data_IF_551416816145
#
_entry.id   IF_551416816145
#
_cell.length_a   1.000
_cell.length_b   1.000
_cell.length_c   1.000
_cell.angle_alpha   90.00
_cell.angle_beta   90.00
_cell.angle_gamma   90.00
#
_symmetry.space_group_name_H-M   'P 1'
#
loop_
_entity.id
_entity.type
_entity.pdbx_description
1 polymer ?
#
# COMPACT_ATOMS: atom_id res chain seq x y z
N UNK A 1 -8.57 2.67 8.65
CA UNK A 1 -9.36 2.14 10.16
C UNK A 1 -8.07 1.47 10.57
N UNK A 2 -8.17 1.68 12.10
CA UNK A 2 -6.74 1.26 13.17
C UNK A 2 -5.15 1.67 12.83
N UNK A 3 -4.84 2.52 11.89
CA UNK A 3 -3.77 3.20 11.79
C UNK A 3 -4.05 4.06 12.88
N UNK A 4 -2.68 5.09 13.69
CA UNK A 4 -2.78 5.54 14.37
C UNK A 4 -3.46 6.93 14.71
N UNK A 5 -4.19 7.26 13.76
CA UNK A 5 -4.98 8.56 13.32
C UNK A 5 -6.26 8.20 12.73
N UNK A 6 -6.37 6.35 12.91
CA UNK A 6 -7.95 6.22 12.40
C UNK A 6 -8.13 4.78 13.57
N UNK A 7 -8.17 5.13 14.93
CA UNK A 7 -7.97 4.31 15.83
C UNK A 7 -9.45 4.62 16.59
N UNK A 8 -10.10 3.49 16.87
CA UNK A 8 -11.34 4.16 17.30
C UNK A 8 -12.99 3.06 16.40
N UNK A 9 -14.05 3.29 17.64
CA UNK A 9 -14.84 2.36 16.89
C UNK A 9 -16.42 3.01 17.44
N UNK A 10 -17.66 3.69 16.70
CA UNK A 10 -18.63 3.89 17.53
C UNK A 10 -19.68 3.71 18.19
N UNK A 11 -19.12 1.78 18.44
CA UNK A 11 -19.79 0.89 18.85
C UNK A 11 -19.05 -0.17 19.94
N UNK A 12 -18.19 -0.58 19.72
CA UNK A 12 -16.82 -0.80 20.42
C UNK A 12 -16.00 -0.13 21.14
N UNK A 13 -15.73 -0.63 22.16
CA UNK A 13 -14.15 0.20 22.55
C UNK A 13 -13.05 -0.97 22.24
N UNK A 14 -11.71 0.50 22.79
CA UNK A 14 -10.66 0.02 22.17
C UNK A 14 -9.90 -1.25 22.55
N UNK A 15 -10.47 -1.71 23.81
CA UNK A 15 -10.38 -3.24 24.07
C UNK A 15 -11.01 -4.56 23.52
N UNK A 16 -11.88 -4.01 23.03
CA UNK A 16 -12.92 -5.45 22.30
C UNK A 16 -12.22 -5.56 20.77
N UNK A 17 -11.98 -6.46 20.87
CA UNK A 17 -11.80 -7.52 19.30
C UNK A 17 -12.36 -6.81 18.22
N UNK A 18 -13.68 -6.83 18.60
CA UNK A 18 -14.57 -6.53 16.86
C UNK A 18 -14.01 -5.01 16.55
N UNK A 19 -13.37 -4.33 17.30
CA UNK A 19 -12.80 -3.46 16.87
C UNK A 19 -12.04 -3.40 15.90
N UNK A 20 -11.43 -4.55 16.04
CA UNK A 20 -9.80 -4.75 15.04
C UNK A 20 -10.23 -6.08 14.29
N UNK A 21 -11.97 -6.44 14.65
CA UNK A 21 -11.96 -7.66 13.33
C UNK A 21 -12.31 -7.41 11.69
N UNK A 22 -10.93 -6.76 11.14
CA UNK A 22 -11.11 -6.40 9.87
C UNK A 22 -10.21 -6.60 9.08
N UNK A 23 -10.08 -7.00 7.68
CA UNK A 23 -9.44 -6.85 7.01
C UNK A 23 -9.03 -6.14 5.80
N UNK A 24 -8.15 -6.16 5.02
CA UNK A 24 -8.03 -4.93 3.35
C UNK A 24 -9.48 -5.06 3.04
N UNK A 25 -10.34 -6.21 2.86
CA UNK A 25 -11.90 -5.77 2.35
C UNK A 25 -12.71 -4.95 3.11
N UNK A 26 -12.94 -4.72 4.20
CA UNK A 26 -13.65 -4.12 4.80
C UNK A 26 -12.83 -2.48 4.57
N UNK A 27 -11.53 -2.41 4.23
CA UNK A 27 -11.42 -1.26 3.84
C UNK A 27 -11.66 -0.64 2.58
N UNK A 28 -11.69 -1.48 1.56
CA UNK A 28 -12.06 -1.23 0.20
C UNK A 28 -13.77 -1.30 0.21
N UNK A 29 -14.31 -2.10 1.09
CA UNK A 29 -15.56 -2.03 0.58
C UNK A 29 -16.74 -0.83 1.58
N UNK A 30 -16.26 -0.53 2.98
CA UNK A 30 -16.40 0.89 3.80
C UNK A 30 -15.25 1.97 3.66
N UNK A 31 -14.00 2.01 3.56
CA UNK A 31 -13.08 2.86 4.12
C UNK A 31 -13.34 3.80 2.95
N UNK A 32 -12.62 3.51 2.10
CA UNK A 32 -12.49 4.06 0.75
C UNK A 32 -13.74 4.68 -0.16
N UNK A 33 -14.95 4.05 0.42
CA UNK A 33 -16.25 4.34 -0.60
C UNK A 33 -16.19 5.64 0.60
N UNK A 34 -16.35 5.65 1.89
CA UNK A 34 -16.52 6.64 3.13
C UNK A 34 -15.76 7.70 2.31
N UNK A 35 -14.34 7.72 2.59
CA UNK A 35 -13.37 8.82 2.00
C UNK A 35 -13.72 9.60 1.12
N UNK A 36 -14.17 8.60 -0.67
CA UNK A 36 -14.35 8.92 -1.21
C UNK A 36 -15.47 10.25 -1.68
N UNK A 37 -16.92 9.84 -0.82
CA UNK A 37 -18.32 10.47 -0.73
C UNK A 37 -18.19 11.77 0.03
N UNK A 38 -17.14 11.64 1.21
CA UNK A 38 -16.72 12.50 1.86
C UNK A 38 -15.79 13.68 1.11
N UNK A 39 -14.99 13.28 0.60
CA UNK A 39 -14.04 14.57 -0.46
C UNK A 39 -15.48 15.33 -1.52
N UNK A 40 -15.93 14.26 -2.12
CA UNK A 40 -16.81 14.84 -3.25
C UNK A 40 -17.92 15.89 -2.75
N UNK A 41 -18.21 15.41 -1.34
CA UNK A 41 -19.23 16.46 -0.83
C UNK A 41 -18.29 17.71 -0.25
N UNK A 42 -17.30 17.48 0.52
CA UNK A 42 -16.83 18.59 1.07
C UNK A 42 -16.18 19.64 0.11
N UNK A 43 -16.07 19.10 -1.08
CA UNK A 43 -15.18 20.11 -2.07
C UNK A 43 -16.46 20.22 -3.74
N UNK A 44 -17.75 19.42 -3.55
CA UNK A 44 -17.81 19.93 -4.48
C UNK A 44 -17.78 19.61 -6.32
N UNK A 45 -16.69 18.73 -6.27
CA UNK A 45 -16.73 17.85 -7.22
C UNK A 45 -16.95 16.74 -7.24
N UNK A 46 -17.55 16.32 -8.48
CA UNK A 46 -18.38 15.08 -8.62
C UNK A 46 -17.27 13.84 -8.97
N UNK A 47 -16.15 13.81 -9.06
CA UNK A 47 -15.23 13.19 -9.01
C UNK A 47 -13.50 12.94 -8.86
N UNK A 48 -12.86 11.66 -8.31
CA UNK A 48 -11.41 12.25 -7.73
C UNK A 48 -10.44 11.18 -9.22
N UNK A 49 -9.12 12.03 -8.56
CA UNK A 49 -8.12 11.07 -8.92
C UNK A 49 -7.49 10.35 -7.46
N UNK A 50 -7.07 8.99 -7.63
CA UNK A 50 -6.61 7.82 -7.19
C UNK A 50 -5.28 7.68 -6.87
N UNK A 51 -3.96 7.63 -5.62
CA UNK A 51 -3.02 7.00 -5.67
C UNK A 51 -2.98 6.08 -4.79
N UNK A 52 -2.88 5.27 -5.06
CA UNK A 52 -2.46 3.54 -4.32
C UNK A 52 -1.12 3.35 -4.43
N UNK A 53 -0.61 3.49 -3.09
CA UNK A 53 0.93 2.60 -2.86
C UNK A 53 0.39 0.95 -1.93
N UNK A 54 0.98 0.21 -2.72
CA UNK A 54 0.89 -1.46 -2.12
C UNK A 54 -0.21 -1.69 -1.67
N UNK A 55 -0.87 -1.90 -0.58
CA UNK A 55 -2.37 -2.33 -0.30
C UNK A 55 -2.74 -1.06 -0.62
N UNK A 56 -2.92 0.26 -0.38
CA UNK A 56 -4.02 1.29 -0.77
C UNK A 56 -4.04 0.69 -2.63
N UNK A 57 -3.21 0.22 -3.39
CA UNK A 57 -3.53 -0.52 -4.84
C UNK A 57 -5.04 -1.53 -4.84
N UNK A 58 -4.56 -2.47 -3.70
CA UNK A 58 -5.54 -3.49 -3.42
C UNK A 58 -7.08 -3.31 -2.58
N UNK A 59 -6.76 -2.33 -2.08
CA UNK A 59 -7.81 -1.63 -1.34
C UNK A 59 -9.24 -0.90 -2.25
N UNK A 60 -8.34 -0.71 -3.24
CA UNK A 60 -8.95 0.31 -4.79
C UNK A 60 -9.45 -0.70 -5.52
N UNK A 61 -8.93 -2.03 -5.46
CA UNK A 61 -8.99 -3.03 -6.81
C UNK A 61 -10.58 -3.98 -5.74
N UNK A 62 -9.99 -4.05 -4.37
CA UNK A 62 -11.61 -4.48 -3.68
C UNK A 62 -12.77 -3.10 -3.77
N UNK A 63 -12.41 -2.15 -3.68
CA UNK A 63 -13.94 -1.72 -4.19
C UNK A 63 -14.25 -1.62 -5.50
N UNK A 64 -13.67 -1.80 -6.39
CA UNK A 64 -14.54 -1.30 -7.73
C UNK A 64 -14.50 -2.78 -8.24
N UNK A 65 -13.91 -3.93 -7.19
CA UNK A 65 -15.05 -5.31 -7.58
C UNK A 65 -15.65 -5.99 -6.97
N UNK A 66 -15.90 -5.29 -5.90
CA UNK A 66 -17.28 -5.14 -5.01
C UNK A 66 -18.33 -4.25 -5.07
N UNK A 67 -18.00 -3.12 -5.49
CA UNK A 67 -18.92 -1.68 -5.37
C UNK A 67 -18.45 -1.17 -6.85
N UNK A 68 -19.02 -1.61 -8.09
CA UNK A 68 -19.67 -0.86 -9.36
C UNK A 68 -19.95 0.54 -9.15
N UNK A 69 -20.48 1.01 -8.50
CA UNK A 69 -21.58 2.37 -8.27
C UNK A 69 -20.35 3.16 -8.07
N UNK A 70 -18.91 3.24 -7.70
CA UNK A 70 -18.38 4.12 -7.27
C UNK A 70 -16.66 4.20 -8.13
N UNK A 71 -16.95 2.97 -9.21
CA UNK A 71 -16.31 3.46 -11.04
C UNK A 71 -16.36 5.15 -11.50
N UNK A 72 -17.71 5.44 -11.09
CA UNK A 72 -18.16 6.94 -11.71
C UNK A 72 -17.80 7.85 -11.01
N UNK A 73 -16.90 8.17 -9.72
CA UNK A 73 -16.62 8.34 -8.84
C UNK A 73 -15.14 9.18 -8.78
N UNK A 74 -14.28 8.56 -9.74
CA UNK A 74 -12.79 7.85 -10.19
C UNK A 74 -12.70 8.52 -11.48
N UNK A 75 -12.17 9.37 -12.08
CA UNK A 75 -10.90 10.07 -13.22
C UNK A 75 -10.14 8.99 -13.88
N UNK A 76 -9.60 8.35 -12.67
CA UNK A 76 -8.27 7.89 -13.34
C UNK A 76 -7.83 7.11 -11.80
N UNK A 77 -6.81 6.66 -11.87
CA UNK A 77 -6.22 5.92 -10.33
C UNK A 77 -4.45 5.48 -10.71
N UNK A 78 -3.62 5.43 -10.22
CA UNK A 78 -2.13 5.38 -10.26
C UNK A 78 -2.27 4.17 -9.43
N UNK A 79 -1.44 2.87 -9.39
CA UNK A 79 -0.71 1.98 -8.56
C UNK A 79 0.78 1.87 -8.81
N UNK A 80 0.97 1.94 -6.98
CA UNK A 80 2.54 2.01 -7.36
C UNK A 80 2.64 0.88 -6.48
N UNK A 81 3.55 0.00 -6.83
CA UNK A 81 4.09 -1.81 -6.01
C UNK A 81 2.27 -2.48 -5.73
N UNK A 82 1.27 -2.61 -6.96
CA UNK A 82 0.50 -2.94 -6.12
C UNK A 82 0.27 -4.18 -5.57
N UNK A 83 -0.44 -3.95 -4.55
CA UNK A 83 -0.60 -5.73 -3.31
C UNK A 83 -2.15 -5.97 -3.72
N UNK A 84 -2.17 -7.16 -5.03
CA UNK A 84 -3.32 -7.51 -5.62
C UNK A 84 -2.90 -8.95 -5.62
N UNK A 85 -2.65 -9.31 -6.82
CA UNK A 85 -1.72 -11.02 -6.99
C UNK A 85 -0.58 -10.29 -6.02
N UNK A 86 0.24 -11.77 -5.04
CA UNK A 86 1.32 -11.84 -4.76
C UNK A 86 1.98 -13.07 -5.01
N UNK A 87 3.05 -13.24 -4.81
CA UNK A 87 3.87 -14.46 -5.45
C UNK A 87 3.68 -14.81 -4.31
N UNK A 88 3.12 -17.11 -4.73
CA UNK A 88 2.71 -17.98 -4.26
C UNK A 88 4.31 -17.98 -3.18
N UNK A 89 3.71 -17.83 -1.89
CA UNK A 89 5.16 -17.76 -1.05
C UNK A 89 5.91 -18.94 -1.36
N UNK A 90 5.68 -19.95 -2.09
CA UNK A 90 6.46 -20.93 -2.05
C UNK A 90 7.64 -21.10 -3.35
N UNK A 91 7.00 -20.29 -3.77
CA UNK A 91 7.86 -19.53 -5.32
C UNK A 91 8.76 -18.53 -5.04
N UNK A 92 8.85 -18.32 -3.73
CA UNK A 92 9.75 -17.18 -3.50
C UNK A 92 11.17 -17.47 -3.00
N UNK A 93 12.81 -17.14 -2.52
CA UNK A 93 13.75 -17.85 -2.22
C UNK A 93 13.37 -18.61 -0.74
N UNK A 94 14.35 -19.49 -0.62
CA UNK A 94 14.55 -20.71 0.32
C UNK A 94 14.23 -19.57 1.54
N UNK A 95 14.87 -18.70 2.16
CA UNK A 95 15.45 -17.74 2.77
C UNK A 95 14.56 -17.23 3.10
N UNK A 96 13.62 -16.54 2.14
CA UNK A 96 12.41 -15.76 2.43
C UNK A 96 11.25 -16.21 2.87
N UNK A 97 11.21 -17.54 2.28
CA UNK A 97 9.76 -18.21 2.83
C UNK A 97 10.06 -18.95 4.04
N UNK A 98 11.05 -19.17 4.69
CA UNK A 98 11.79 -19.49 5.95
C UNK A 98 10.71 -18.10 7.03
N UNK A 99 11.16 -17.03 6.53
CA UNK A 99 11.05 -16.02 7.31
C UNK A 99 9.45 -15.60 7.12
N UNK A 100 8.75 -16.08 5.82
CA UNK A 100 7.02 -15.55 5.47
C UNK A 100 6.75 -16.21 6.53
N UNK A 101 7.01 -17.83 6.85
CA UNK A 101 6.34 -19.00 7.76
C UNK A 101 6.60 -18.64 9.15
N UNK A 102 7.56 -18.61 9.75
CA UNK A 102 7.65 -17.65 11.50
C UNK A 102 6.92 -16.83 11.05
N UNK A 103 6.40 -15.82 10.24
CA UNK A 103 5.48 -14.65 10.49
C UNK A 103 4.16 -15.25 10.66
N UNK A 104 4.08 -16.09 9.54
CA UNK A 104 2.52 -16.35 9.47
C UNK A 104 2.08 -17.05 10.67
N UNK A 105 3.15 -18.14 11.32
CA UNK A 105 3.09 -18.60 12.94
C UNK A 105 3.21 -17.13 13.90
N UNK A 106 3.50 -16.22 13.51
CA UNK A 106 3.55 -15.47 14.76
C UNK A 106 1.80 -14.59 14.62
N UNK A 107 1.60 -14.41 13.43
CA UNK A 107 0.23 -13.98 13.68
C UNK A 107 -0.40 -14.72 13.80
N UNK A 108 -0.75 -16.41 13.34
CA UNK A 108 -1.71 -17.03 14.32
C UNK A 108 -1.63 -17.17 15.96
N UNK A 109 -0.11 -16.97 16.06
CA UNK A 109 -0.27 -16.97 17.34
C UNK A 109 -0.72 -15.65 18.62
N UNK A 110 -0.40 -14.51 17.57
CA UNK A 110 -1.15 -13.11 18.04
C UNK A 110 -2.49 -13.27 17.93
N UNK A 111 -3.21 -13.96 17.18
CA UNK A 111 -4.91 -14.08 17.18
C UNK A 111 -5.08 -14.86 17.96
N UNK A 112 -4.97 -16.19 18.64
CA UNK A 112 -5.02 -16.96 19.67
C UNK A 112 -4.89 -16.21 20.73
N UNK A 113 -3.86 -15.51 20.88
CA UNK A 113 -3.62 -14.85 22.51
C UNK A 113 -3.90 -13.56 22.52
N UNK A 114 -5.66 -13.08 21.66
CA UNK A 114 -5.97 -12.45 21.71
C UNK A 114 -5.34 -10.97 21.58
N UNK A 115 -4.11 -10.99 20.58
CA UNK A 115 -3.17 -10.05 20.74
C UNK A 115 -3.45 -9.19 19.27
N UNK A 116 -4.86 -8.15 18.89
CA UNK A 116 -5.55 -7.98 17.60
C UNK A 116 -4.18 -6.52 16.91
N UNK A 117 -3.58 -6.28 17.31
CA UNK A 117 -2.93 -4.98 16.80
C UNK A 117 -1.72 -5.44 16.70
N UNK A 118 -1.18 -5.66 15.22
CA UNK A 118 0.52 -5.39 15.21
C UNK A 118 0.77 -3.73 15.19
N UNK A 119 2.10 -4.08 15.38
CA UNK A 119 2.67 -2.61 15.48
C UNK A 119 2.02 -1.83 16.19
N UNK A 120 1.82 -1.90 17.45
CA UNK A 120 1.16 -1.44 18.27
C UNK A 120 2.14 -0.55 19.58
N UNK A 121 3.16 -0.89 19.82
CA UNK A 121 4.34 -0.24 20.45
C UNK A 121 4.83 0.79 19.65
N UNK A 122 4.38 1.96 19.09
CA UNK A 122 5.26 2.87 18.35
C UNK A 122 6.27 2.92 18.69
N UNK A 123 6.95 4.06 20.32
CA UNK A 123 7.92 3.99 20.31
C UNK A 123 8.61 2.96 19.81
N UNK A 124 8.65 1.69 20.41
CA UNK A 124 9.93 0.31 20.50
C UNK A 124 9.84 0.31 18.99
N UNK A 125 8.39 0.35 18.02
CA UNK A 125 8.97 0.51 16.28
C UNK A 125 9.86 1.24 15.76
N UNK A 126 9.68 2.75 16.56
CA UNK A 126 10.27 4.14 15.78
C UNK A 126 12.12 3.52 16.07
N UNK A 127 11.92 3.40 17.65
CA UNK A 127 13.72 3.21 18.19
C UNK A 127 13.82 2.24 17.34
N UNK A 128 13.99 0.90 16.98
CA UNK A 128 14.27 0.19 16.74
C UNK A 128 14.79 0.29 15.36
N UNK A 129 13.83 0.95 13.95
CA UNK A 129 13.87 1.11 13.10
C UNK A 129 14.78 2.91 13.08
N UNK A 130 14.67 3.41 14.02
CA UNK A 130 15.75 4.75 13.95
C UNK A 130 17.21 4.03 14.41
N UNK A 131 17.37 3.23 15.15
CA UNK A 131 18.66 2.52 15.62
C UNK A 131 19.31 2.24 13.83
N UNK A 132 18.66 1.54 13.17
CA UNK A 132 19.11 1.12 11.88
C UNK A 132 19.92 2.58 11.22
N UNK A 133 19.70 3.44 11.29
CA UNK A 133 20.21 5.07 11.04
C UNK A 133 21.59 5.43 11.71
N UNK A 134 21.54 5.21 13.21
CA UNK A 134 22.28 5.83 14.04
C UNK A 134 23.98 5.11 14.51
N UNK A 135 23.71 4.13 14.14
CA UNK A 135 25.62 3.86 14.01
C UNK A 135 26.22 4.40 12.66
N UNK A 136 27.26 5.05 12.78
CA UNK A 136 28.13 5.43 12.07
C UNK A 136 28.90 4.08 11.18
N UNK A 137 28.72 3.80 9.72
CA UNK A 137 28.70 2.76 9.11
C UNK A 137 29.75 2.12 9.46
N UNK A 138 29.63 0.61 9.72
CA UNK A 138 30.09 -0.75 9.82
C UNK A 138 29.55 -1.63 9.60
N UNK A 139 28.77 -2.40 10.17
CA UNK A 139 28.26 -3.63 10.28
C UNK A 139 26.62 -3.52 10.36
N UNK A 140 26.26 -3.09 11.00
CA UNK A 140 24.57 -2.67 11.71
C UNK A 140 24.15 -2.34 10.92
N UNK A 141 24.49 -1.16 10.01
CA UNK A 141 23.44 -0.52 8.95
C UNK A 141 23.08 -1.77 7.63
N UNK A 142 24.50 -2.06 7.67
CA UNK A 142 24.35 -3.35 6.42
C UNK A 142 23.17 -4.36 6.63
N UNK A 143 23.44 -4.42 7.64
CA UNK A 143 22.45 -5.81 8.48
C UNK A 143 21.26 -5.76 8.24
N UNK A 144 21.32 -4.26 8.66
CA UNK A 144 19.44 -4.01 8.79
C UNK A 144 19.33 -3.31 7.29
N UNK A 145 19.74 -2.87 6.62
CA UNK A 145 19.29 -2.85 5.05
C UNK A 145 19.02 -4.41 4.67
N UNK A 146 20.17 -5.56 4.88
CA UNK A 146 19.79 -6.21 4.16
C UNK A 146 18.39 -7.11 4.59
N UNK A 147 18.09 -7.15 6.18
CA UNK A 147 17.03 -7.73 6.84
C UNK A 147 15.67 -7.29 6.63
N UNK A 148 15.89 -5.45 6.21
CA UNK A 148 14.81 -5.03 5.62
C UNK A 148 14.32 -4.75 4.39
N UNK A 149 15.18 -5.63 3.44
CA UNK A 149 15.64 -6.01 2.10
C UNK A 149 15.15 -7.49 1.81
N UNK A 150 15.00 -7.83 3.05
CA UNK A 150 14.71 -9.66 2.94
C UNK A 150 12.98 -9.58 2.73
N UNK A 151 12.22 -7.72 3.15
CA UNK A 151 11.01 -7.82 2.56
C UNK A 151 10.73 -7.08 1.86
N UNK A 152 10.90 -5.90 1.75
CA UNK A 152 10.66 -4.87 0.65
C UNK A 152 11.42 -4.88 -0.71
N UNK A 153 12.31 -5.21 -0.78
CA UNK A 153 13.55 -5.75 -2.03
C UNK A 153 15.08 -4.76 -1.28
N UNK A 154 15.95 -5.39 -2.36
CA UNK A 154 17.46 -4.84 -1.84
C UNK A 154 17.69 -3.07 -1.89
N UNK A 155 18.33 -2.93 -1.04
CA UNK A 155 19.25 -1.79 -0.97
C UNK A 155 19.73 -1.16 -2.30
N UNK A 156 19.16 -0.39 -3.10
CA UNK A 156 19.86 -0.15 -4.76
C UNK A 156 20.50 1.89 -4.54
N UNK A 157 20.72 1.92 -3.48
CA UNK A 157 21.17 3.32 -3.20
C UNK A 157 20.54 4.27 -3.93
N UNK A 158 18.86 4.31 -4.41
CA UNK A 158 18.00 4.94 -4.30
C UNK A 158 17.66 5.78 -3.11
N UNK A 159 17.67 5.41 -2.13
CA UNK A 159 16.88 5.90 -0.85
C UNK A 159 18.78 6.53 0.34
N UNK A 160 18.49 7.53 0.82
CA UNK A 160 19.40 7.77 1.40
C UNK A 160 19.44 6.86 2.87
N UNK A 161 20.96 6.28 2.59
CA UNK A 161 20.75 5.11 3.82
C UNK A 161 20.71 5.61 4.98
N UNK A 162 20.96 6.88 5.31
CA UNK A 162 21.35 7.62 6.57
C UNK A 162 20.42 8.01 7.37
N UNK A 163 19.06 8.02 6.59
CA UNK A 163 17.67 8.84 6.83
C UNK A 163 16.77 7.34 6.65
N UNK A 164 16.92 6.24 5.88
CA UNK A 164 16.31 5.31 5.62
C UNK A 164 15.67 4.45 7.06
N UNK A 165 16.18 4.14 8.42
CA UNK A 165 15.91 3.82 9.40
C UNK A 165 14.52 4.75 10.11
N UNK A 166 14.50 6.23 9.74
CA UNK A 166 13.47 7.27 10.00
C UNK A 166 12.49 7.16 9.09
N UNK A 167 12.54 7.05 8.09
CA UNK A 167 12.01 6.99 6.86
C UNK A 167 10.94 6.32 7.03
N UNK A 168 11.54 4.93 7.44
CA UNK A 168 10.47 3.84 7.52
C UNK A 168 9.69 3.38 8.76
N UNK A 169 10.49 3.87 10.12
CA UNK A 169 9.56 4.52 11.08
C UNK A 169 8.55 5.39 10.76
N UNK A 170 8.35 5.99 9.64
CA UNK A 170 7.49 7.28 9.68
C UNK A 170 6.10 6.26 8.99
N UNK A 171 6.39 5.49 7.88
CA UNK A 171 5.08 4.87 7.75
C UNK A 171 4.50 3.44 7.87
N UNK A 172 5.15 2.69 8.85
CA UNK A 172 4.84 1.64 9.99
C UNK A 172 3.67 2.41 10.86
N UNK A 173 2.99 1.97 10.68
CA UNK A 173 1.46 2.54 11.45
C UNK A 173 1.06 1.09 11.85
N UNK A 174 0.08 1.06 13.18
CA UNK A 174 -0.57 0.04 13.79
C UNK A 174 -1.34 -0.52 12.61
N UNK A 175 -1.86 -2.00 12.82
CA UNK A 175 -2.73 -1.99 12.20
C UNK A 175 -3.67 -3.31 12.95
N UNK A 176 -4.66 -4.23 11.98
CA UNK A 176 -4.87 -5.44 12.66
C UNK A 176 -4.54 -6.51 12.36
N UNK A 177 -4.31 -7.41 13.43
CA UNK A 177 -3.67 -8.64 12.74
C UNK A 177 -4.25 -9.75 11.54
N UNK A 178 -5.57 -8.69 11.59
CA UNK A 178 -6.78 -10.01 10.92
C UNK A 178 -6.14 -9.20 8.82
N UNK A 179 -6.03 -8.06 8.85
CA UNK A 179 -5.31 -7.72 7.79
C UNK A 179 -3.83 -8.30 6.88
N UNK A 180 -3.03 -8.65 8.72
CA UNK A 180 -1.62 -9.11 7.97
C UNK A 180 -2.08 -10.85 7.56
N UNK A 181 -3.05 -11.16 8.39
CA UNK A 181 -3.72 -12.85 8.19
C UNK A 181 -4.07 -12.81 6.92
N UNK A 182 -4.80 -11.95 6.62
CA UNK A 182 -5.19 -11.89 4.73
C UNK A 182 -4.16 -11.45 3.86
N UNK A 183 -3.31 -10.59 3.81
CA UNK A 183 -2.33 -10.70 2.82
C UNK A 183 -1.71 -11.84 2.82
N UNK A 184 -1.42 -12.58 4.46
CA UNK A 184 -0.81 -14.05 4.01
C UNK A 184 -1.78 -15.24 3.41
N UNK A 185 -2.72 -14.72 3.67
CA UNK A 185 -3.77 -15.79 2.64
C UNK A 185 -3.37 -15.77 1.43
N UNK A 186 -3.30 -14.46 0.93
CA UNK A 186 -3.26 -13.58 -0.78
C UNK A 186 -1.85 -14.15 -0.90
N UNK A 187 -0.53 -14.60 -0.19
CA UNK A 187 0.66 -14.69 -0.33
C UNK A 187 0.59 -16.49 -0.57
N UNK A 188 -0.21 -17.46 0.11
CA UNK A 188 -0.22 -18.74 0.03
C UNK A 188 -0.65 -19.11 -0.87
N UNK A 189 -1.72 -18.78 -1.27
CA UNK A 189 -2.66 -19.10 -2.95
C UNK A 189 -1.79 -18.40 -3.73
N UNK A 190 -0.77 -17.40 -3.79
CA UNK A 190 -0.41 -16.52 -4.79
C UNK A 190 -1.39 -15.79 -5.68
N UNK A 191 -2.84 -15.85 -5.04
CA UNK A 191 -4.15 -15.59 -5.76
C UNK A 191 -4.82 -14.15 -4.88
N UNK A 192 -5.37 -13.20 -5.46
CA UNK A 192 -6.21 -11.98 -5.04
C UNK A 192 -7.47 -12.65 -4.76
N UNK A 193 -7.53 -12.95 -3.25
CA UNK A 193 -9.01 -13.65 -3.12
C UNK A 193 -9.79 -12.68 -2.10
N UNK A 194 -11.04 -13.31 -1.30
CA UNK A 194 -11.52 -12.60 0.07
C UNK A 194 -10.70 -13.44 1.22
N UNK A 195 -11.33 -12.91 2.32
CA UNK A 195 -11.11 -13.86 3.34
C UNK A 195 -11.08 -14.57 3.80
N UNK A 196 -10.58 -15.62 4.00
CA UNK A 196 -10.54 -17.01 4.47
C UNK A 196 -10.83 -17.20 5.81
N UNK A 197 -12.36 -17.68 6.29
CA UNK A 197 -12.19 -18.19 7.73
C UNK A 197 -11.86 -19.27 8.18
N UNK A 198 -10.88 -20.04 7.54
CA UNK A 198 -10.59 -20.78 7.98
C UNK A 198 -11.02 -22.14 8.55
N UNK A 199 -12.54 -21.92 8.28
CA UNK A 199 -13.78 -22.73 8.18
C UNK A 199 -14.32 -22.66 7.68
N UNK A 200 -14.80 -24.01 6.92
CA UNK A 200 -15.41 -24.63 5.79
C UNK A 200 -17.09 -23.78 5.94
N UNK A 201 -17.28 -24.21 6.80
CA UNK A 201 -19.17 -23.66 7.16
C UNK A 201 -19.18 -22.26 7.44
N UNK A 202 -17.93 -21.80 7.59
CA UNK A 202 -17.91 -20.04 8.05
C UNK A 202 -18.00 -19.80 6.48
N UNK A 203 -17.23 -20.30 5.51
CA UNK A 203 -17.10 -19.40 4.24
C UNK A 203 -18.23 -19.87 3.31
N UNK A 204 -19.45 -21.53 3.49
CA UNK A 204 -20.24 -21.60 2.81
C UNK A 204 -21.71 -20.11 3.32
N UNK A 205 -21.38 -20.07 5.00
CA UNK A 205 -22.14 -19.33 5.38
C UNK A 205 -21.84 -17.87 4.85
N UNK A 206 -20.77 -17.26 4.47
CA UNK A 206 -20.78 -15.51 4.17
C UNK A 206 -20.32 -15.86 2.72
N UNK A 207 -20.33 -16.41 1.95
CA UNK A 207 -19.84 -16.64 0.57
C UNK A 207 -20.69 -17.74 -0.25
N UNK A 208 -21.61 -18.60 0.21
CA UNK A 208 -21.83 -19.75 -0.01
C UNK A 208 -20.81 -20.91 -0.63
N UNK A 209 -19.74 -20.48 -0.61
CA UNK A 209 -18.72 -21.50 -1.49
C UNK A 209 -17.92 -21.94 -0.27
N UNK A 210 -17.14 -22.96 -0.08
CA UNK A 210 -16.62 -24.14 0.78
C UNK A 210 -14.97 -23.41 1.50
N UNK A 211 -14.42 -22.48 0.45
CA UNK A 211 -13.16 -21.51 0.05
C UNK A 211 -13.96 -20.28 -0.05
N UNK A 212 -12.98 -19.09 0.41
CA UNK A 212 -12.71 -17.52 0.33
C UNK A 212 -12.80 -18.08 -1.48
N UNK A 213 -13.11 -16.89 -2.26
CA UNK A 213 -13.63 -16.76 -4.04
C UNK A 213 -12.64 -15.79 -4.01
N UNK A 214 -12.23 -15.30 -5.38
CA UNK A 214 -11.37 -14.48 -5.79
C UNK A 214 -11.83 -12.96 -6.20
N UNK A 215 -11.41 -12.25 -5.54
CA UNK A 215 -12.02 -10.98 -6.09
C UNK A 215 -12.16 -10.82 -8.01
N UNK A 216 -13.24 -10.40 -8.66
CA UNK A 216 -13.10 -10.25 -9.70
C UNK A 216 -12.58 -8.70 -9.99
N UNK A 217 -11.51 -9.15 -10.74
CA UNK A 217 -10.40 -7.97 -11.44
C UNK A 217 -10.55 -7.31 -12.87
N UNK A 218 -11.67 -8.34 -13.25
CA UNK A 218 -12.15 -7.91 -14.77
C UNK A 218 -13.53 -6.40 -14.97
N UNK A 219 -14.07 -6.58 -13.22
CA UNK A 219 -14.85 -5.15 -12.99
C UNK A 219 -14.40 -4.39 -12.33
N UNK A 220 -12.66 -4.26 -12.49
CA UNK A 220 -11.72 -2.95 -12.51
C UNK A 220 -11.82 -2.65 -13.61
N UNK A 221 -12.50 -0.69 -13.95
CA UNK A 221 -12.61 -0.19 -15.04
C UNK A 221 -12.07 1.01 -14.96
N UNK A 222 -12.01 1.36 -13.99
CA UNK A 222 -11.10 2.95 -13.69
C UNK A 222 -9.65 3.04 -14.76
N UNK A 223 -9.47 3.74 -15.66
CA UNK A 223 -8.14 3.88 -16.21
C UNK A 223 -7.00 4.03 -15.01
N UNK A 224 -6.09 2.69 -15.31
CA UNK A 224 -4.85 2.54 -14.51
C UNK A 224 -3.39 3.16 -15.12
N UNK A 225 -2.85 3.71 -14.40
CA UNK A 225 -1.16 3.78 -14.15
C UNK A 225 -0.33 2.64 -13.54
N UNK A 226 -0.03 1.67 -14.11
CA UNK A 226 0.82 0.96 -12.58
C UNK A 226 2.38 1.06 -13.01
N UNK A 227 2.78 1.21 -11.96
CA UNK A 227 4.19 1.54 -11.46
C UNK A 227 4.69 0.57 -10.84
N UNK A 228 5.42 0.25 -10.92
CA UNK A 228 6.17 -1.43 -10.45
C UNK A 228 7.64 -1.47 -10.31
N UNK A 229 8.46 -2.07 -9.70
CA UNK A 229 9.57 -2.32 -9.07
C UNK A 229 10.37 -3.42 -9.58
N UNK A 230 11.93 -3.47 -10.41
CA UNK A 230 12.34 -4.60 -11.13
C UNK A 230 12.76 -5.56 -9.66
N UNK A 231 12.67 -4.91 -8.61
CA UNK A 231 13.43 -5.49 -7.13
C UNK A 231 12.82 -5.72 -6.40
N UNK A 232 11.18 -5.03 -6.30
CA UNK A 232 10.50 -4.78 -5.07
C UNK A 232 10.07 -6.66 -4.95
N UNK A 233 10.24 -6.75 -3.64
CA UNK A 233 10.23 -8.31 -2.70
C UNK A 233 8.26 -8.44 -2.45
N UNK A 234 7.67 -7.19 -2.00
CA UNK A 234 6.31 -7.33 -1.51
C UNK A 234 5.84 -7.43 -2.96
N UNK A 235 5.36 -6.89 -4.14
CA UNK A 235 4.83 -6.64 -5.74
C UNK A 235 5.83 -6.92 -6.85
N UNK A 236 6.01 -8.64 -6.36
CA UNK A 236 6.95 -8.68 -7.70
C UNK A 236 6.55 -8.70 -9.21
N UNK A 237 7.14 -8.61 -9.58
CA UNK A 237 7.09 -8.57 -11.40
C UNK A 237 6.00 -9.25 -12.01
N UNK A 238 6.25 -10.33 -11.49
CA UNK A 238 5.19 -11.62 -11.88
C UNK A 238 3.58 -11.69 -11.80
N UNK A 239 3.85 -11.08 -10.20
CA UNK A 239 2.23 -10.85 -9.60
C UNK A 239 1.84 -9.78 -10.17
N UNK A 240 2.12 -8.73 -10.34
CA UNK A 240 2.19 -7.63 -10.80
C UNK A 240 1.37 -7.81 -12.22
N UNK A 241 2.77 -8.22 -13.29
CA UNK A 241 1.81 -8.73 -14.57
C UNK A 241 0.46 -9.36 -14.41
N UNK A 242 0.55 -10.66 -13.98
CA UNK A 242 -0.84 -11.18 -13.32
C UNK A 242 -1.67 -10.20 -13.09
N UNK A 243 -1.67 -9.19 -12.33
CA UNK A 243 -2.45 -8.70 -11.97
C UNK A 243 -3.34 -7.63 -12.81
N UNK A 244 -2.24 -7.22 -13.93
CA UNK A 244 -2.99 -6.54 -14.69
C UNK A 244 -3.55 -7.33 -15.84
N UNK A 245 -2.65 -8.74 -16.22
CA UNK A 245 -3.31 -8.95 -17.11
C UNK A 245 -5.20 -9.64 -16.80
N UNK A 246 -5.40 -9.63 -15.63
CA UNK A 246 -6.62 -9.69 -14.70
C UNK A 246 -7.79 -8.55 -15.05
N UNK A 247 -7.28 -7.44 -14.95
CA UNK A 247 -7.68 -6.39 -15.08
C UNK A 247 -8.11 -5.80 -16.70
N UNK A 248 -8.68 -6.97 -17.16
CA UNK A 248 -8.81 -6.90 -19.13
C UNK A 248 -9.99 -5.45 -19.13
N UNK A 249 -10.61 -4.88 -18.37
CA UNK A 249 -11.90 -4.00 -18.82
C UNK A 249 -10.94 -2.47 -18.36
N UNK A 250 -9.98 -2.53 -17.74
CA UNK A 250 -9.51 -1.38 -17.65
C UNK A 250 -8.48 -1.00 -18.44
N UNK A 251 -8.56 0.29 -19.35
CA UNK A 251 -6.95 0.88 -19.47
C UNK A 251 -5.77 1.08 -18.63
N UNK A 252 -4.77 -0.05 -19.18
CA UNK A 252 -4.03 -0.03 -17.91
C UNK A 252 -2.78 0.47 -18.80
N UNK A 253 -1.98 1.59 -18.61
CA UNK A 253 -0.63 1.66 -18.85
C UNK A 253 0.22 1.10 -17.88
N UNK A 254 1.16 0.52 -18.09
CA UNK A 254 2.08 -0.32 -17.24
C UNK A 254 3.42 0.38 -17.26
N UNK A 255 4.42 0.55 -16.32
CA UNK A 255 5.69 1.31 -16.32
C UNK A 255 6.27 -0.21 -15.43
N UNK A 256 7.66 -0.21 -15.39
CA UNK A 256 8.50 -1.35 -15.05
C UNK A 256 9.85 0.28 -14.50
N UNK A 257 10.08 0.13 -13.33
CA UNK A 257 11.17 0.64 -12.83
C UNK A 257 12.29 0.08 -12.35
N UNK A 258 13.07 -0.19 -13.66
CA UNK A 258 14.43 -0.40 -12.98
C UNK A 258 15.31 0.57 -11.73
N UNK A 259 15.47 -1.01 -10.69
CA UNK A 259 16.14 -0.58 -9.58
C UNK A 259 15.49 0.17 -8.53
N UNK A 260 14.23 -0.41 -8.18
CA UNK A 260 13.15 0.27 -7.67
C UNK A 260 12.47 -1.10 -6.53
N UNK A 261 13.08 -0.63 -5.22
CA UNK A 261 12.24 -1.48 -4.48
C UNK A 261 11.20 -0.80 -3.79
N UNK A 262 10.51 -1.38 -2.93
CA UNK A 262 8.97 -1.48 -2.46
C UNK A 262 8.54 -0.48 -2.10
N UNK A 263 9.62 0.88 -1.43
CA UNK A 263 9.46 1.80 -0.69
C UNK A 263 10.41 3.29 -1.53
N UNK A 264 11.18 3.10 -2.77
CA UNK A 264 11.80 3.91 -3.62
C UNK A 264 10.76 4.73 -4.08
N UNK A 265 9.30 4.07 -4.46
CA UNK A 265 7.93 5.48 -4.55
C UNK A 265 7.60 6.31 -3.68
N UNK A 266 8.39 6.23 -2.38
CA UNK A 266 8.18 7.53 -1.54
C UNK A 266 9.37 8.27 -0.95
N UNK A 267 10.81 7.41 -1.07
CA UNK A 267 11.73 7.66 -0.30
C UNK A 267 12.89 7.67 -1.73
N UNK A 268 12.78 7.16 -2.67
CA UNK A 268 13.92 7.05 -3.60
C UNK A 268 14.10 8.81 -4.27
N UNK A 269 15.06 8.70 -4.53
CA UNK A 269 15.86 10.28 -4.67
C UNK A 269 15.44 10.37 -6.41
N UNK A 270 15.26 9.22 -6.89
CA UNK A 270 14.62 9.24 -8.10
C UNK A 270 13.16 9.36 -8.17
N UNK A 271 12.42 9.13 -7.54
CA UNK A 271 11.55 9.06 -7.26
C UNK A 271 10.36 10.75 -7.91
N UNK A 272 10.83 11.86 -7.69
CA UNK A 272 10.10 12.79 -8.46
C UNK A 272 10.18 12.83 -10.04
N UNK A 273 11.68 12.22 -10.19
CA UNK A 273 11.89 12.04 -11.69
C UNK A 273 10.82 10.96 -12.35
N UNK A 274 11.01 9.60 -11.49
CA UNK A 274 10.71 8.22 -12.50
C UNK A 274 9.25 8.18 -11.80
N UNK A 275 8.57 8.48 -10.77
CA UNK A 275 7.27 8.54 -10.56
C UNK A 275 6.38 9.55 -10.44
N UNK A 276 6.71 10.60 -10.01
CA UNK A 276 6.05 11.18 -9.91
C UNK A 276 5.37 12.37 -11.14
N UNK A 277 6.28 13.33 -11.93
CA UNK A 277 6.07 13.68 -13.29
C UNK A 277 5.36 12.54 -14.23
N UNK A 278 5.91 11.09 -14.14
CA UNK A 278 4.67 10.71 -15.09
C UNK A 278 3.30 10.69 -14.32
N UNK A 279 3.30 10.54 -13.47
CA UNK A 279 1.80 10.08 -12.47
C UNK A 279 1.10 11.40 -12.84
N UNK A 280 1.32 12.70 -12.76
CA UNK A 280 0.87 13.82 -12.73
C UNK A 280 0.25 14.12 -14.70
N UNK A 281 1.42 13.65 -15.05
CA UNK A 281 1.44 13.59 -16.86
C UNK A 281 0.32 12.95 -17.12
N UNK A 282 0.37 11.52 -16.50
CA UNK A 282 -0.96 10.73 -16.73
C UNK A 282 -2.55 11.35 -16.45
N UNK A 283 -1.95 11.85 -15.19
CA UNK A 283 -4.00 12.58 -14.73
C UNK A 283 -3.95 14.22 -15.58
N UNK A 284 -2.83 14.79 -16.31
CA UNK A 284 -3.34 15.86 -17.04
C UNK A 284 -3.35 15.14 -18.28
N UNK A 285 -3.31 14.19 -18.91
CA UNK A 285 -3.77 13.48 -20.17
C UNK A 285 -5.03 13.17 -19.66
N UNK A 286 -5.79 12.20 -18.86
CA UNK A 286 -6.70 11.75 -18.53
C UNK A 286 -8.14 12.78 -18.16
N UNK A 287 -7.59 14.05 -17.82
CA UNK A 287 -8.63 15.06 -17.31
C UNK A 287 -8.81 15.94 -18.58
N UNK A 288 -7.69 15.90 -19.43
CA UNK A 288 -7.50 16.92 -20.83
C UNK A 288 -7.19 17.70 -20.79
N UNK A 289 -5.88 18.34 -19.99
CA UNK A 289 -5.40 19.15 -19.34
C UNK A 289 -3.43 18.94 -19.54
N UNK A 290 -3.56 18.23 -20.54
CA UNK A 290 -2.36 17.91 -20.91
C UNK A 290 -1.81 19.06 -21.90
N UNK A 291 -1.13 20.17 -21.32
CA UNK A 291 -0.16 21.17 -21.77
C UNK A 291 -0.46 22.59 -20.67
N UNK A 292 -0.53 22.49 -19.49
CA UNK A 292 -0.23 22.98 -18.53
C UNK A 292 1.17 23.14 -17.94
N UNK A 293 2.02 23.33 -18.66
CA UNK A 293 3.33 24.03 -17.38
C UNK A 293 3.43 24.30 -16.03
N UNK A 294 3.50 22.90 -15.56
CA UNK A 294 2.53 22.74 -13.81
C UNK A 294 4.49 23.18 -13.75
N UNK A 295 5.19 23.55 -14.08
CA UNK A 295 6.41 24.40 -13.43
C UNK A 295 6.83 25.38 -14.04
N UNK A 296 6.34 27.13 -13.93
CA UNK A 296 6.30 28.41 -13.80
C UNK A 296 6.69 28.28 -11.97
N UNK A 297 8.42 28.52 -11.49
CA UNK A 297 8.17 28.63 -10.06
C UNK A 297 7.59 30.11 -9.99
N UNK A 298 6.67 29.94 -9.00
CA UNK A 298 5.65 31.55 -8.83
C UNK A 298 7.18 32.17 -8.21
N UNK A 299 7.40 32.87 -8.81
CA UNK A 299 8.11 34.60 -8.51
C UNK A 299 7.47 34.78 -7.29
N UNK A 300 7.97 34.39 -6.14
CA UNK A 300 7.43 34.57 -4.93
C UNK A 300 7.43 36.46 -4.84
N UNK A 301 6.85 37.21 -4.89
CA UNK A 301 7.16 38.77 -4.64
C UNK A 301 7.95 38.60 -3.00
N UNK A 302 8.95 37.91 -3.00
CA UNK A 302 9.62 38.88 -1.54
C UNK A 302 9.89 40.31 -2.23
N UNK A 303 8.89 41.27 -1.20
CA UNK A 303 8.93 42.41 -1.02
C UNK A 303 10.48 42.54 -0.31
N UNK A 304 11.53 42.93 -0.84
CA UNK A 304 12.50 43.92 -0.46
C UNK A 304 12.14 44.89 0.68
N UNK A 305 12.00 44.38 1.76
CA UNK A 305 11.83 45.41 3.34
C UNK A 305 13.24 45.73 3.19
N UNK A 306 13.07 47.08 2.73
CA UNK A 306 14.65 48.01 2.83
C UNK A 306 14.75 48.33 4.45
N UNK A 307 15.88 48.57 4.41
CA UNK A 307 16.94 48.38 5.97
C UNK A 307 17.11 50.00 5.55
N UNK A 308 16.60 51.05 5.77
CA UNK A 308 16.97 52.31 6.10
C UNK A 308 17.77 52.86 7.24
N UNK A 309 19.18 53.26 7.13
CA UNK A 309 19.58 53.48 7.89
C UNK A 309 19.45 54.72 8.59
N UNK A 310 19.16 55.12 9.63
CA UNK A 310 19.68 56.46 10.35
C UNK A 310 20.26 55.93 11.88
#
# INVERSE_FOLDING_TARGET
RGTGRSIGHVKYALDDFRTYQYSFHEMGVYDLPAFIDHILEVTGHDRILYVGLSLGSGVFAVMESELPAYRDKVIAAVFLGPAIHLTNWIKTSFFYYNILRIVDSMIESQIQRKLWVLFANRPLIRTTLHSCSVVPLNIYLSSCLTLVGLTLGPYTGNMNATSAGVQLASVITSTSVYVAKHLFQVLKKGEFTKYDYGNREKNMQVYGTPTAPNYDLSNVTTPLLVMYGSVDNMASFKAVERSIADMVSSSVESRLLPDFNHVDYLFGREAPKRVYVPLVDFFDHMTGQGGLDLYKPSKSKFKKVGRSHA
#
